data_IF_105791324534
#
_entry.id   IF_105791324534
#
_cell.length_a   1.000
_cell.length_b   1.000
_cell.length_c   1.000
_cell.angle_alpha   90.00
_cell.angle_beta   90.00
_cell.angle_gamma   90.00
#
_symmetry.space_group_name_H-M   'P 1'
#
loop_
_entity.id
_entity.type
_entity.pdbx_description
1 polymer ?
#
# COMPACT_ATOMS: atom_id res chain seq x y z
N UNK A 1 26.61 30.63 46.06
CA UNK A 1 26.24 29.61 45.95
C UNK A 1 26.89 28.75 44.92
N UNK A 2 27.11 27.68 45.32
CA UNK A 2 28.09 26.24 44.51
C UNK A 2 26.92 25.95 43.61
N UNK A 3 27.51 25.45 42.16
CA UNK A 3 26.38 24.92 41.35
C UNK A 3 26.45 23.72 41.91
N UNK A 4 25.38 22.94 41.85
CA UNK A 4 24.83 21.68 41.89
C UNK A 4 25.34 21.27 40.47
N UNK A 5 25.97 19.86 41.08
CA UNK A 5 26.90 18.68 40.14
C UNK A 5 25.72 18.15 40.04
N UNK A 6 25.27 18.02 38.87
CA UNK A 6 23.83 16.93 38.32
C UNK A 6 24.51 16.06 38.35
N UNK A 7 24.48 14.87 39.25
CA UNK A 7 24.77 13.37 39.05
C UNK A 7 25.12 13.01 37.89
N UNK A 8 26.21 12.17 37.74
CA UNK A 8 26.07 11.08 36.61
C UNK A 8 25.58 10.01 36.12
N UNK A 9 24.51 9.69 37.42
CA UNK A 9 23.74 8.68 36.95
C UNK A 9 22.00 8.50 37.23
N UNK A 10 21.79 9.42 36.67
CA UNK A 10 20.11 10.27 36.53
C UNK A 10 19.91 9.16 35.57
N UNK A 11 18.76 8.56 35.60
CA UNK A 11 18.63 7.33 33.91
C UNK A 11 17.69 8.41 33.47
N UNK A 12 18.41 8.44 32.15
CA UNK A 12 17.89 9.01 30.81
C UNK A 12 16.36 9.18 30.54
N UNK A 13 15.56 8.38 31.44
CA UNK A 13 14.06 7.91 31.32
C UNK A 13 13.48 8.48 32.82
N UNK A 14 12.95 9.36 32.76
CA UNK A 14 12.08 9.63 33.83
C UNK A 14 11.65 8.80 35.20
N UNK A 15 11.12 9.31 36.17
CA UNK A 15 10.70 8.06 37.39
C UNK A 15 9.34 8.09 36.85
N UNK A 16 8.74 6.79 37.30
CA UNK A 16 7.61 6.28 37.20
C UNK A 16 5.92 7.39 37.32
N UNK A 17 6.83 8.67 37.41
CA UNK A 17 5.52 9.83 37.49
C UNK A 17 6.22 10.42 36.06
N UNK A 18 6.90 10.25 35.59
CA UNK A 18 7.08 11.14 34.30
C UNK A 18 6.55 9.81 33.02
N UNK A 19 6.48 8.76 33.25
CA UNK A 19 5.86 7.40 32.52
C UNK A 19 4.30 8.30 32.24
N UNK A 20 3.49 8.12 33.83
CA UNK A 20 2.13 8.47 33.64
C UNK A 20 1.56 10.01 32.95
N UNK A 21 2.27 11.12 33.15
CA UNK A 21 2.15 12.09 32.55
C UNK A 21 2.48 12.18 30.64
N UNK A 22 3.47 11.36 30.47
CA UNK A 22 3.55 11.22 29.08
C UNK A 22 2.43 10.33 28.33
N UNK A 23 2.18 9.14 29.01
CA UNK A 23 0.91 8.62 28.52
C UNK A 23 -0.38 9.59 28.65
N UNK A 24 -0.39 10.54 29.26
CA UNK A 24 -1.91 11.32 29.55
C UNK A 24 -1.58 12.54 28.21
N UNK A 25 -0.52 12.68 28.21
CA UNK A 25 -0.25 14.47 27.41
C UNK A 25 -0.22 14.13 26.35
N UNK A 26 0.33 12.86 26.00
CA UNK A 26 0.99 12.64 24.31
C UNK A 26 0.69 11.30 24.09
N UNK A 27 0.61 10.13 24.58
CA UNK A 27 -0.13 9.02 23.56
C UNK A 27 -1.44 8.89 24.04
N UNK A 28 -2.05 9.51 24.88
CA UNK A 28 -3.62 9.07 24.85
C UNK A 28 -4.57 10.19 23.94
N UNK A 29 -3.62 11.71 23.87
CA UNK A 29 -4.63 12.45 22.84
C UNK A 29 -4.03 11.79 20.77
N UNK A 30 -3.12 11.20 20.98
CA UNK A 30 -2.58 10.49 20.16
C UNK A 30 -3.13 9.27 19.92
N UNK A 31 -3.64 8.87 20.50
CA UNK A 31 -4.33 7.21 20.79
C UNK A 31 -5.79 7.91 20.06
N UNK A 32 -6.21 9.25 20.63
CA UNK A 32 -7.61 9.21 20.49
C UNK A 32 -7.92 9.70 19.33
N UNK A 33 -6.80 10.66 18.91
CA UNK A 33 -7.28 11.34 17.35
C UNK A 33 -7.19 10.30 16.09
N UNK A 34 -6.14 8.86 16.60
CA UNK A 34 -6.12 8.44 15.89
C UNK A 34 -7.38 7.38 15.33
N UNK A 35 -7.99 6.98 16.09
CA UNK A 35 -9.41 6.44 16.37
C UNK A 35 -10.21 7.14 15.91
N UNK A 36 -10.31 8.30 16.13
CA UNK A 36 -11.44 9.23 15.61
C UNK A 36 -11.63 9.08 13.87
N UNK A 37 -9.84 9.24 13.42
CA UNK A 37 -9.69 9.43 12.34
C UNK A 37 -10.59 8.36 11.60
N UNK A 38 -9.69 7.11 12.20
CA UNK A 38 -10.09 5.55 11.95
C UNK A 38 -11.78 5.52 11.53
N UNK A 39 -12.04 5.76 12.73
CA UNK A 39 -13.66 6.09 12.90
C UNK A 39 -14.59 6.46 11.42
N UNK A 40 -13.90 7.91 11.16
CA UNK A 40 -14.38 8.27 10.03
C UNK A 40 -13.94 8.54 8.81
N UNK A 41 -13.03 7.34 8.63
CA UNK A 41 -12.21 6.50 7.19
C UNK A 41 -13.56 5.43 7.13
N UNK A 42 -13.99 5.22 8.42
CA UNK A 42 -14.91 3.47 8.06
C UNK A 42 -16.39 3.85 8.12
N UNK A 43 -16.44 5.25 8.28
CA UNK A 43 -18.16 5.30 8.42
C UNK A 43 -18.77 6.81 7.48
N UNK A 44 -17.73 7.40 6.78
CA UNK A 44 -18.02 8.78 5.78
C UNK A 44 -18.13 7.84 4.15
N UNK A 45 -19.21 8.51 3.53
CA UNK A 45 -19.16 7.40 2.12
C UNK A 45 -18.07 8.10 1.21
N UNK A 46 -17.55 9.50 1.37
CA UNK A 46 -16.44 9.56 0.62
C UNK A 46 -15.26 8.80 0.44
N UNK A 47 -14.88 8.08 1.53
CA UNK A 47 -13.93 7.09 1.91
C UNK A 47 -14.15 6.05 1.60
N UNK A 48 -14.97 5.91 1.06
CA UNK A 48 -15.25 4.25 0.15
C UNK A 48 -13.92 3.89 -0.92
N UNK A 49 -13.51 2.89 -0.13
CA UNK A 49 -12.06 2.22 -1.24
C UNK A 49 -12.87 1.83 -2.39
N UNK A 50 -14.13 1.42 -2.48
CA UNK A 50 -14.25 0.56 -3.56
C UNK A 50 -15.54 1.60 -4.33
N UNK A 51 -15.77 2.77 -3.82
CA UNK A 51 -16.52 3.74 -4.94
C UNK A 51 -15.47 4.58 -6.10
N UNK A 52 -14.44 4.42 -5.88
CA UNK A 52 -13.43 4.70 -6.98
C UNK A 52 -13.02 3.63 -7.54
N UNK A 53 -12.81 3.90 -9.44
CA UNK A 53 -12.12 2.80 -10.54
C UNK A 53 -10.67 2.15 -9.71
N UNK A 54 -10.95 1.05 -10.10
CA UNK A 54 -9.44 0.20 -9.78
C UNK A 54 -8.43 -0.27 -10.72
N UNK A 55 -7.21 0.41 -10.56
CA UNK A 55 -6.54 0.66 -11.68
C UNK A 55 -5.68 -0.69 -12.01
N UNK A 56 -5.55 -0.94 -13.21
CA UNK A 56 -5.18 -2.27 -13.50
C UNK A 56 -3.72 -2.21 -13.23
N UNK A 57 -3.55 -3.21 -12.11
CA UNK A 57 -2.10 -3.51 -11.55
C UNK A 57 -1.72 -4.90 -12.13
N UNK A 58 -2.75 -5.47 -12.50
CA UNK A 58 -2.38 -7.06 -13.18
C UNK A 58 -1.70 -7.01 -13.95
N UNK A 59 -2.13 -6.60 -15.37
CA UNK A 59 -1.12 -6.39 -16.49
C UNK A 59 0.25 -6.34 -16.11
N UNK A 60 1.16 -6.79 -17.16
CA UNK A 60 2.84 -6.95 -17.22
C UNK A 60 3.36 -5.72 -17.21
N UNK A 61 2.29 -4.52 -17.24
CA UNK A 61 3.34 -2.99 -17.23
C UNK A 61 3.62 -2.75 -15.92
N UNK A 62 4.86 -2.15 -15.69
CA UNK A 62 5.60 -1.64 -14.10
C UNK A 62 4.56 -0.55 -14.06
N UNK A 63 3.97 0.12 -14.78
CA UNK A 63 3.17 1.47 -14.45
C UNK A 63 2.02 1.34 -14.31
N UNK A 64 1.26 1.75 -13.02
CA UNK A 64 -0.15 1.63 -13.28
C UNK A 64 -1.22 2.43 -14.35
N UNK A 65 -2.26 1.29 -14.90
CA UNK A 65 -3.12 2.26 -16.05
C UNK A 65 -4.81 2.14 -15.65
N UNK A 66 -5.45 3.17 -16.20
CA UNK A 66 -6.70 3.60 -16.36
C UNK A 66 -7.23 2.27 -16.70
N UNK A 67 -8.19 1.76 -16.17
CA UNK A 67 -9.15 0.92 -17.06
C UNK A 67 -9.53 1.48 -18.50
N UNK A 68 -8.91 0.07 -19.66
CA UNK A 68 -9.10 0.67 -20.82
C UNK A 68 -8.01 1.60 -21.61
N UNK A 69 -6.67 1.86 -21.06
CA UNK A 69 -5.72 2.37 -21.74
C UNK A 69 -4.82 1.68 -22.36
N UNK A 70 -4.92 0.40 -21.82
CA UNK A 70 -3.72 -1.04 -21.69
C UNK A 70 -4.02 -1.83 -23.22
N UNK A 71 -5.30 -1.22 -24.60
CA UNK A 71 -5.65 -2.18 -25.53
C UNK A 71 -5.00 -1.59 -26.64
N UNK A 72 -3.83 -0.92 -26.73
CA UNK A 72 -3.33 -0.57 -28.03
C UNK A 72 -2.02 -1.00 -28.31
N UNK A 73 -1.42 -1.72 -27.85
CA UNK A 73 -0.37 -2.08 -28.32
C UNK A 73 -0.33 -3.47 -29.18
N UNK A 74 -1.02 -4.11 -29.95
CA UNK A 74 -0.40 -5.47 -30.61
C UNK A 74 -1.58 -5.62 -31.30
N UNK A 75 -1.61 -4.99 -32.89
CA UNK A 75 -2.58 -5.47 -33.72
C UNK A 75 -1.57 -4.39 -34.51
N UNK A 76 -0.91 -4.82 -35.36
CA UNK A 76 -0.48 -4.77 -36.53
C UNK A 76 -1.15 -4.92 -37.76
N UNK A 77 -1.54 -4.06 -38.96
CA UNK A 77 -2.46 -3.55 -39.33
C UNK A 77 -2.58 -4.71 -40.66
N UNK A 78 -3.97 -4.93 -40.75
CA UNK A 78 -4.26 -5.20 -42.28
C UNK A 78 -5.84 -4.00 -42.84
N UNK A 79 -5.44 -2.66 -42.88
CA UNK A 79 -6.60 -2.28 -43.72
C UNK A 79 -7.13 -2.39 -44.55
N UNK A 80 -8.25 -3.44 -44.99
CA UNK A 80 -8.78 -3.48 -45.97
C UNK A 80 -10.02 -2.45 -46.11
N UNK A 81 -9.90 -1.17 -46.53
CA UNK A 81 -11.41 -0.26 -47.08
C UNK A 81 -11.67 -0.54 -48.08
N UNK A 82 -13.46 -1.12 -48.11
CA UNK A 82 -14.20 -1.70 -48.81
C UNK A 82 -16.01 -1.64 -48.89
N UNK A 83 -16.33 -0.67 -48.87
CA UNK A 83 -17.75 -1.18 -49.36
C UNK A 83 -19.04 -1.06 -48.72
N UNK A 84 -20.05 0.19 -48.57
CA UNK A 84 -21.28 0.47 -48.26
C UNK A 84 -22.23 -0.28 -48.67
N UNK A 85 -23.12 -1.27 -47.85
CA UNK A 85 -24.45 -1.42 -48.43
C UNK A 85 -25.49 -1.40 -47.07
N UNK A 86 -26.49 -0.74 -47.27
CA UNK A 86 -27.74 -1.44 -46.67
C UNK A 86 -28.34 -2.54 -46.87
N UNK A 87 -28.87 -2.80 -45.58
CA UNK A 87 -30.26 -3.43 -46.00
C UNK A 87 -31.44 -3.64 -47.16
N UNK A 88 -31.87 -4.49 -47.43
CA UNK A 88 -33.06 -4.51 -47.69
C UNK A 88 -33.69 -5.67 -46.59
N UNK A 89 -35.07 -5.69 -46.72
CA UNK A 89 -35.77 -6.59 -46.04
C UNK A 89 -37.12 -7.45 -46.97
N UNK A 90 -37.36 -8.59 -46.46
CA UNK A 90 -38.79 -8.95 -47.18
C UNK A 90 -39.15 -9.85 -48.57
N UNK A 91 -39.66 -10.98 -48.23
CA UNK A 91 -40.25 -11.07 -49.30
C UNK A 91 -40.33 -12.87 -49.03
N UNK A 92 -41.98 -13.57 -49.86
CA UNK A 92 -42.81 -15.06 -49.63
C UNK A 92 -42.36 -15.60 -51.24
N UNK A 93 -41.96 -16.83 -51.28
CA UNK A 93 -42.61 -17.82 -52.75
C UNK A 93 -42.14 -19.58 -52.52
N UNK A 94 -43.33 -19.91 -53.51
CA UNK A 94 -43.49 -21.23 -53.04
C UNK A 94 -42.98 -22.11 -54.20
N UNK A 95 -43.26 -23.18 -53.98
CA UNK A 95 -42.78 -24.70 -54.80
C UNK A 95 -42.32 -24.96 -56.28
N UNK A 96 -40.95 -26.22 -56.16
CA UNK A 96 -41.38 -26.98 -56.79
C UNK A 96 -40.63 -28.45 -56.85
N UNK A 97 -40.92 -29.84 -56.16
CA UNK A 97 -40.02 -30.58 -56.49
C UNK A 97 -40.00 -31.17 -57.85
N UNK A 98 -39.73 -32.51 -58.60
CA UNK A 98 -38.99 -33.01 -58.02
C UNK A 98 -37.60 -34.31 -58.23
N UNK A 99 -37.19 -34.75 -57.66
CA UNK A 99 -35.93 -35.77 -57.64
C UNK A 99 -36.00 -36.94 -58.75
N UNK A 100 -35.03 -38.04 -59.70
CA UNK A 100 -34.08 -38.69 -58.65
C UNK A 100 -32.66 -38.53 -59.28
N UNK A 101 -32.30 -39.87 -59.01
CA UNK A 101 -31.54 -41.46 -58.92
C UNK A 101 -30.14 -41.61 -58.28
N UNK A 102 -30.29 -42.83 -57.61
CA UNK A 102 -29.00 -43.65 -57.18
C UNK A 102 -28.28 -43.52 -56.17
N UNK A 103 -28.17 -44.18 -54.84
CA UNK A 103 -27.85 -45.89 -55.15
C UNK A 103 -26.23 -46.05 -53.93
N UNK A 104 -26.53 -46.85 -53.02
CA UNK A 104 -25.40 -47.70 -52.30
C UNK A 104 -24.89 -47.15 -51.77
N UNK A 105 -23.70 -47.64 -50.27
CA UNK A 105 -23.83 -49.13 -49.85
C UNK A 105 -22.82 -49.16 -48.68
N UNK A 106 -23.28 -49.64 -47.64
CA UNK A 106 -22.43 -49.77 -46.48
C UNK A 106 -20.82 -50.16 -46.84
N UNK A 107 -19.75 -50.27 -45.75
CA UNK A 107 -19.14 -51.00 -45.32
C UNK A 107 -18.68 -50.83 -43.95
N UNK A 108 -18.66 -51.06 -42.38
CA UNK A 108 -17.80 -51.14 -41.53
C UNK A 108 -17.13 -51.93 -41.92
N UNK A 109 -15.38 -51.85 -41.10
CA UNK A 109 -14.40 -53.46 -40.56
C UNK A 109 -13.91 -52.76 -39.15
N UNK A 110 -12.92 -53.05 -38.61
CA UNK A 110 -13.11 -53.74 -37.15
C UNK A 110 -11.88 -53.31 -36.19
N UNK A 111 -12.48 -53.76 -35.14
CA UNK A 111 -11.36 -53.62 -34.04
C UNK A 111 -9.74 -54.44 -33.79
N UNK A 112 -8.97 -53.91 -33.84
CA UNK A 112 -7.68 -54.08 -33.11
C UNK A 112 -7.45 -53.69 -31.39
N UNK A 113 -7.10 -54.51 -30.52
CA UNK A 113 -7.16 -54.41 -29.53
C UNK A 113 -5.28 -54.46 -29.52
N UNK A 114 -5.26 -53.69 -28.41
CA UNK A 114 -3.75 -54.05 -27.60
C UNK A 114 -3.08 -52.37 -27.29
N UNK A 115 -2.91 -52.45 -25.66
CA UNK A 115 -2.15 -51.48 -24.79
C UNK A 115 -2.35 -51.31 -23.23
N UNK A 116 -2.61 -52.13 -22.49
CA UNK A 116 -2.74 -52.00 -20.97
C UNK A 116 -1.30 -50.98 -20.73
N UNK A 117 -1.67 -50.03 -19.93
CA UNK A 117 -1.04 -49.00 -19.24
C UNK A 117 -1.78 -48.27 -18.29
N UNK A 118 -1.17 -48.46 -17.17
CA UNK A 118 -2.16 -48.48 -15.85
C UNK A 118 -2.05 -46.48 -15.92
N UNK A 119 -3.28 -46.49 -15.66
CA UNK A 119 -3.62 -45.03 -14.47
C UNK A 119 -3.55 -45.11 -13.16
N UNK A 120 -2.79 -44.20 -12.71
CA UNK A 120 -3.04 -44.05 -11.12
C UNK A 120 -4.41 -43.58 -10.60
N UNK A 121 -5.18 -43.93 -9.76
CA UNK A 121 -6.22 -43.19 -9.01
C UNK A 121 -6.06 -42.39 -8.55
N UNK A 122 -6.63 -40.94 -8.90
CA UNK A 122 -6.56 -39.59 -8.45
C UNK A 122 -7.41 -40.12 -7.14
N UNK A 123 -6.91 -39.89 -6.44
CA UNK A 123 -7.58 -39.51 -4.64
C UNK A 123 -8.11 -38.28 -4.76
N UNK A 124 -9.05 -38.04 -5.20
CA UNK A 124 -9.94 -36.64 -4.76
C UNK A 124 -10.26 -37.05 -3.52
N UNK A 125 -9.17 -36.78 -2.58
CA UNK A 125 -9.87 -36.11 -1.14
C UNK A 125 -10.67 -34.87 -0.92
N UNK A 126 -11.65 -35.04 -0.94
CA UNK A 126 -12.53 -34.08 -1.08
C UNK A 126 -12.68 -32.69 0.21
N UNK A 127 -12.21 -31.93 -0.25
CA UNK A 127 -12.92 -30.70 0.22
C UNK A 127 -14.08 -30.48 0.13
N UNK A 128 -14.96 -30.55 0.98
CA UNK A 128 -15.86 -30.23 1.27
C UNK A 128 -16.60 -29.14 1.13
N UNK A 129 -16.67 -28.42 0.58
CA UNK A 129 -16.97 -27.02 -0.33
C UNK A 129 -18.40 -27.98 -0.87
N UNK A 130 -19.51 -28.10 0.15
CA UNK A 130 -20.95 -27.83 -0.27
C UNK A 130 -21.38 -26.32 -1.08
N UNK A 131 -22.25 -26.45 -1.64
CA UNK A 131 -22.50 -24.92 -2.07
C UNK A 131 -22.59 -23.72 -0.65
N UNK A 132 -21.74 -23.16 -0.39
CA UNK A 132 -21.82 -21.99 0.47
C UNK A 132 -23.30 -21.53 0.77
N UNK A 133 -24.06 -21.38 1.76
CA UNK A 133 -25.55 -20.76 2.26
C UNK A 133 -25.11 -19.02 1.43
N UNK A 134 -26.02 -18.39 0.56
CA UNK A 134 -26.14 -16.82 0.37
C UNK A 134 -25.67 -16.35 1.71
N UNK A 135 -25.99 -16.39 2.54
CA UNK A 135 -26.11 -15.81 3.70
C UNK A 135 -24.55 -15.85 3.69
N UNK A 136 -23.44 -17.09 3.90
CA UNK A 136 -22.31 -17.03 3.73
C UNK A 136 -21.17 -16.12 3.33
N UNK A 137 -21.94 -16.38 1.63
CA UNK A 137 -21.62 -15.31 0.76
C UNK A 137 -21.68 -13.88 1.41
N UNK A 138 -22.46 -13.51 1.75
CA UNK A 138 -22.77 -12.06 1.78
C UNK A 138 -21.86 -11.54 3.12
N UNK A 139 -21.69 -12.41 4.46
CA UNK A 139 -21.08 -12.21 5.26
C UNK A 139 -19.27 -12.21 4.73
N UNK A 140 -19.10 -13.14 4.01
CA UNK A 140 -17.75 -13.27 3.50
C UNK A 140 -17.19 -11.91 3.20
N UNK A 141 -18.19 -11.42 1.92
CA UNK A 141 -17.89 -10.23 1.20
C UNK A 141 -18.10 -8.92 1.94
N UNK A 142 -18.61 -8.84 3.01
CA UNK A 142 -18.92 -7.85 4.28
C UNK A 142 -17.60 -7.48 5.03
N UNK A 143 -17.05 -8.85 5.48
CA UNK A 143 -15.92 -8.99 6.07
C UNK A 143 -14.91 -8.88 5.74
N UNK A 144 -14.43 -8.97 4.03
CA UNK A 144 -13.66 -8.39 2.98
C UNK A 144 -13.30 -7.14 3.05
N UNK A 145 -14.76 -6.45 2.35
CA UNK A 145 -15.19 -5.35 2.83
C UNK A 145 -14.53 -3.90 3.96
N UNK A 146 -14.97 -4.86 4.77
CA UNK A 146 -14.39 -4.01 6.50
C UNK A 146 -13.07 -3.99 6.42
N UNK A 147 -12.41 -4.79 6.27
CA UNK A 147 -10.96 -5.68 6.31
C UNK A 147 -10.33 -4.28 5.04
N UNK A 148 -10.68 -4.40 4.04
CA UNK A 148 -9.99 -3.19 2.79
C UNK A 148 -10.36 -1.92 3.19
N UNK A 149 -11.36 -1.57 4.12
CA UNK A 149 -11.28 0.06 4.35
C UNK A 149 -10.40 -0.20 5.68
N UNK A 150 -10.10 -1.14 6.32
CA UNK A 150 -9.73 -0.81 7.74
C UNK A 150 -7.97 -0.64 7.26
N UNK A 151 -7.93 -1.39 6.61
CA UNK A 151 -5.91 -1.36 5.41
C UNK A 151 -5.92 -0.30 5.05
N UNK A 152 -6.79 0.11 4.34
CA UNK A 152 -6.67 1.68 3.83
C UNK A 152 -6.96 3.08 4.77
N UNK A 153 -7.83 2.75 5.63
CA UNK A 153 -7.72 3.90 6.95
C UNK A 153 -6.30 3.64 7.57
N UNK A 154 -6.06 2.51 8.45
CA UNK A 154 -4.17 2.86 9.07
C UNK A 154 -3.34 2.97 8.11
N UNK A 155 -3.37 2.61 7.04
CA UNK A 155 -2.32 3.54 6.34
C UNK A 155 -2.09 4.51 5.73
N UNK A 156 -3.15 5.42 5.69
CA UNK A 156 -3.63 6.86 6.11
C UNK A 156 -3.10 7.43 7.25
N UNK A 157 -3.41 7.01 8.06
CA UNK A 157 -3.43 7.44 9.93
C UNK A 157 -1.72 7.40 9.67
N UNK A 158 -0.93 5.93 9.25
CA UNK A 158 0.71 5.91 9.22
C UNK A 158 1.45 6.97 8.38
N UNK A 159 0.61 7.65 7.00
CA UNK A 159 0.76 8.46 6.43
C UNK A 159 1.01 10.05 7.05
N UNK A 160 -0.02 10.19 7.88
CA UNK A 160 -0.40 11.25 8.16
C UNK A 160 0.82 11.46 9.15
N UNK A 161 0.38 10.78 9.87
CA UNK A 161 1.86 10.41 11.40
C UNK A 161 3.03 10.81 11.16
N UNK A 162 3.27 9.74 9.98
CA UNK A 162 4.89 10.01 9.48
C UNK A 162 5.19 11.32 8.69
N UNK A 163 4.11 11.84 8.05
CA UNK A 163 3.94 13.30 7.75
C UNK A 163 4.50 14.74 8.64
N UNK A 164 3.67 14.25 10.05
CA UNK A 164 4.02 14.91 11.00
C UNK A 164 5.16 14.76 11.85
N UNK A 165 5.70 13.70 12.23
CA UNK A 165 7.41 13.63 12.34
C UNK A 165 8.00 14.31 11.45
N UNK A 166 8.20 14.30 10.40
CA UNK A 166 9.42 15.38 9.10
C UNK A 166 8.53 16.44 9.50
N UNK A 167 7.30 16.79 9.60
CA UNK A 167 6.92 18.32 10.09
C UNK A 167 7.60 19.35 11.05
N UNK A 168 7.81 18.13 12.37
CA UNK A 168 8.12 18.73 13.76
C UNK A 168 9.38 19.31 13.45
N UNK A 169 10.28 19.24 12.63
CA UNK A 169 11.37 19.75 12.50
C UNK A 169 11.32 21.19 11.91
N UNK A 170 11.06 21.42 10.87
CA UNK A 170 10.64 23.14 10.23
C UNK A 170 9.70 23.57 11.17
N UNK A 171 8.74 23.14 12.04
CA UNK A 171 7.83 23.97 12.78
C UNK A 171 8.58 24.59 13.62
N UNK A 172 9.31 23.69 14.72
CA UNK A 172 9.71 24.20 15.90
C UNK A 172 11.22 25.40 14.92
N UNK A 173 11.53 25.25 13.96
CA UNK A 173 12.40 26.33 13.49
C UNK A 173 11.88 27.57 12.80
N UNK A 174 10.69 27.38 12.52
CA UNK A 174 9.45 28.84 12.53
C UNK A 174 9.01 28.92 13.59
N UNK A 175 8.36 28.42 14.46
CA UNK A 175 8.43 28.64 16.29
C UNK A 175 10.00 29.14 17.31
N UNK A 176 10.81 29.13 16.69
CA UNK A 176 12.12 30.11 16.92
C UNK A 176 12.89 29.16 18.58
N UNK A 177 12.11 27.96 18.24
CA UNK A 177 12.28 26.94 19.60
C UNK A 177 13.49 26.01 19.25
N UNK A 178 14.23 25.53 20.06
CA UNK A 178 15.18 24.19 20.74
C UNK A 178 15.02 22.86 19.32
N UNK A 179 15.67 22.45 18.50
CA UNK A 179 15.28 21.40 17.90
C UNK A 179 16.29 20.42 18.69
N UNK A 180 15.78 19.84 19.62
CA UNK A 180 16.82 18.66 20.54
C UNK A 180 17.34 17.42 19.50
N UNK A 181 18.15 17.11 19.75
CA UNK A 181 18.46 15.71 18.69
C UNK A 181 17.72 14.84 18.90
N UNK A 182 17.09 14.50 19.98
CA UNK A 182 16.03 13.74 20.74
C UNK A 182 14.52 14.36 20.77
N UNK A 183 13.21 14.09 20.68
CA UNK A 183 12.09 15.32 21.22
C UNK A 183 11.28 13.86 21.60
N UNK A 184 11.10 13.99 22.50
CA UNK A 184 9.59 12.59 23.18
C UNK A 184 8.52 12.92 22.16
N UNK A 185 8.11 13.89 22.00
CA UNK A 185 6.93 14.06 20.76
C UNK A 185 6.96 13.31 19.39
N UNK A 186 8.38 13.75 18.91
CA UNK A 186 8.69 12.81 17.65
C UNK A 186 8.87 11.54 17.74
N UNK A 187 9.43 11.46 18.76
CA UNK A 187 9.92 9.69 18.99
C UNK A 187 8.09 9.33 19.26
N UNK A 188 7.28 9.62 19.80
CA UNK A 188 5.57 9.37 20.00
C UNK A 188 5.35 8.83 18.84
N UNK A 189 4.97 9.98 18.35
CA UNK A 189 4.28 9.84 16.53
C UNK A 189 5.17 8.78 15.72
N UNK A 190 6.30 9.08 15.52
CA UNK A 190 7.27 7.77 15.33
C UNK A 190 6.87 6.65 15.58
N UNK A 191 6.56 6.34 17.16
CA UNK A 191 6.28 4.76 17.45
C UNK A 191 4.82 4.62 16.84
N UNK A 192 3.72 5.41 16.85
CA UNK A 192 3.09 5.33 16.36
C UNK A 192 2.73 5.13 14.80
N UNK A 193 3.16 5.84 14.31
CA UNK A 193 4.02 5.64 12.97
C UNK A 193 3.81 4.03 12.90
N UNK A 194 4.83 3.66 13.50
CA UNK A 194 4.80 2.43 13.11
C UNK A 194 4.38 1.46 13.55
N UNK A 195 3.41 1.72 14.68
CA UNK A 195 2.39 0.74 15.15
C UNK A 195 0.83 0.33 14.06
N UNK A 196 0.82 1.90 13.22
CA UNK A 196 0.19 1.80 12.61
C UNK A 196 0.56 1.16 11.55
N UNK A 197 1.74 1.58 10.83
CA UNK A 197 2.08 0.93 9.83
C UNK A 197 2.42 -0.60 9.88
N UNK A 198 2.79 -1.37 10.93
CA UNK A 198 2.46 -2.86 11.18
C UNK A 198 0.83 -3.57 10.95
N UNK A 199 0.35 -2.80 11.58
CA UNK A 199 -1.04 -3.22 11.72
C UNK A 199 -1.80 -2.90 9.91
N UNK A 200 -1.28 -1.76 9.39
CA UNK A 200 -1.57 -2.15 7.70
C UNK A 200 -0.78 -3.23 7.15
N UNK A 201 0.38 -3.79 7.45
CA UNK A 201 0.85 -4.88 6.89
C UNK A 201 -0.25 -6.05 6.63
N UNK A 202 -0.26 -6.11 8.35
CA UNK A 202 -0.76 -7.16 8.95
C UNK A 202 -2.30 -7.49 8.04
N UNK A 203 -2.96 -6.74 8.31
CA UNK A 203 -4.18 -6.76 7.55
C UNK A 203 -4.23 -6.78 6.39
N UNK A 204 -3.30 -6.01 5.18
CA UNK A 204 -3.35 -6.06 3.69
C UNK A 204 -2.53 -7.06 3.69
N UNK A 205 -1.85 -8.08 4.29
CA UNK A 205 -1.63 -9.16 3.69
C UNK A 205 -3.19 -10.24 3.95
N UNK A 206 -3.42 -10.53 4.92
CA UNK A 206 -4.55 -11.54 5.53
C UNK A 206 -5.90 -11.29 4.32
N UNK A 207 -6.27 -10.02 3.71
CA UNK A 207 -6.94 -9.76 2.85
C UNK A 207 -6.79 -10.59 1.48
N UNK A 208 -5.67 -11.20 1.17
CA UNK A 208 -5.01 -12.11 0.28
C UNK A 208 -4.87 -13.53 0.10
N UNK A 209 -4.41 -13.53 1.70
CA UNK A 209 -3.53 -14.88 1.40
C UNK A 209 -4.14 -15.54 2.59
N UNK A 210 -5.42 -15.37 2.78
CA UNK A 210 -6.07 -16.38 4.18
C UNK A 210 -5.16 -16.92 5.38
N UNK A 211 -4.13 -16.05 5.57
CA UNK A 211 -3.50 -16.62 6.33
C UNK A 211 -2.19 -17.85 5.64
N UNK A 212 -2.24 -17.83 4.50
CA UNK A 212 -1.39 -19.41 4.06
C UNK A 212 -0.24 -18.46 3.59
N UNK A 213 1.46 -18.63 3.70
CA UNK A 213 2.62 -18.39 3.34
C UNK A 213 2.43 -18.35 1.98
N UNK A 214 1.92 -19.59 0.85
CA UNK A 214 1.82 -19.24 -0.53
C UNK A 214 1.23 -18.26 -1.01
N UNK A 215 0.14 -17.51 -0.40
CA UNK A 215 -1.04 -16.37 -0.52
C UNK A 215 0.24 -15.43 -0.46
N UNK A 216 0.89 -15.17 0.67
CA UNK A 216 1.89 -14.33 1.04
C UNK A 216 3.27 -13.98 -0.25
N UNK A 217 3.73 -14.97 -0.81
CA UNK A 217 4.58 -15.26 -1.65
C UNK A 217 4.21 -14.78 -3.34
N UNK A 218 3.12 -14.81 -3.65
CA UNK A 218 2.34 -14.35 -4.74
C UNK A 218 2.56 -12.97 -4.38
N UNK A 219 2.37 -12.33 -3.32
CA UNK A 219 2.59 -10.59 -3.83
C UNK A 219 3.73 -10.61 -4.37
N UNK A 220 4.74 -11.13 -4.16
CA UNK A 220 6.40 -11.13 -4.65
C UNK A 220 7.01 -11.61 -5.98
N UNK A 221 6.02 -13.06 -6.02
CA UNK A 221 6.84 -13.85 -7.53
C UNK A 221 5.27 -14.29 -8.20
N UNK A 222 5.64 -14.54 -9.03
CA UNK A 222 5.01 -15.21 -10.71
C UNK A 222 5.05 -16.64 -9.81
N UNK A 223 4.12 -17.26 -10.14
CA UNK A 223 4.08 -19.07 -10.33
C UNK A 223 4.93 -19.65 -10.67
N UNK A 224 5.99 -19.32 -11.76
CA UNK A 224 7.32 -19.51 -11.89
C UNK A 224 8.03 -19.25 -11.22
N UNK A 225 8.43 -18.76 -10.35
CA UNK A 225 9.45 -18.06 -9.22
C UNK A 225 9.74 -16.83 -9.47
N UNK A 226 9.80 -16.72 -10.78
CA UNK A 226 10.63 -15.25 -11.34
C UNK A 226 9.57 -13.67 -10.53
N UNK A 227 10.30 -12.87 -9.76
CA UNK A 227 9.81 -11.84 -9.41
C UNK A 227 8.74 -10.78 -9.75
N UNK A 228 7.94 -10.71 -8.88
CA UNK A 228 6.78 -9.60 -9.62
C UNK A 228 7.36 -8.54 -9.55
N UNK A 229 7.39 -7.96 -11.02
CA UNK A 229 7.83 -6.81 -10.85
C UNK A 229 6.78 -5.89 -12.25
N UNK A 230 5.26 -6.16 -12.14
CA UNK A 230 4.16 -5.01 -12.59
C UNK A 230 3.91 -4.01 -11.49
N UNK A 231 3.22 -3.45 -12.05
CA UNK A 231 2.47 -2.26 -10.87
C UNK A 231 2.43 -2.89 -9.61
N UNK A 232 1.63 -3.87 -8.66
CA UNK A 232 0.96 -4.64 -8.19
C UNK A 232 2.40 -5.39 -7.72
N UNK A 233 3.21 -6.00 -8.16
CA UNK A 233 4.73 -6.69 -7.46
C UNK A 233 5.40 -5.22 -7.18
N UNK A 234 5.99 -4.29 -7.67
CA UNK A 234 6.59 -3.16 -7.50
C UNK A 234 5.58 -2.40 -6.13
N UNK A 235 4.59 -1.76 -5.85
CA UNK A 235 4.04 -1.67 -4.56
C UNK A 235 3.98 -2.57 -4.24
N UNK A 236 4.34 -4.18 -3.89
CA UNK A 236 4.46 -4.62 -2.57
C UNK A 236 6.14 -4.81 -2.02
N UNK A 237 7.03 -4.61 -3.03
CA UNK A 237 8.59 -4.71 -3.10
C UNK A 237 8.76 -3.15 -2.30
N UNK A 238 8.37 -2.51 -2.75
CA UNK A 238 8.50 -0.76 -1.97
C UNK A 238 7.45 -1.23 -0.54
N UNK A 239 6.14 -1.55 -0.28
CA UNK A 239 5.80 -1.91 1.14
C UNK A 239 6.57 -2.42 2.16
N UNK A 240 7.14 -3.16 1.37
CA UNK A 240 8.19 -4.42 2.09
C UNK A 240 9.35 -3.46 2.18
N UNK A 241 9.97 -2.50 1.92
CA UNK A 241 11.51 -2.10 1.94
C UNK A 241 11.16 -0.87 2.77
N UNK A 242 9.38 -0.40 2.52
CA UNK A 242 9.09 0.55 3.93
C UNK A 242 8.83 -0.16 5.26
N UNK A 243 8.49 -1.66 5.05
CA UNK A 243 8.25 -2.19 6.24
C UNK A 243 9.71 -2.49 7.19
N UNK A 244 10.65 -3.01 6.01
CA UNK A 244 11.89 -3.49 7.03
C UNK A 244 12.64 -1.72 7.78
N UNK A 245 12.41 -0.95 7.05
CA UNK A 245 12.66 0.42 7.42
C UNK A 245 11.86 1.07 8.82
N UNK A 246 10.61 1.18 8.79
CA UNK A 246 9.78 1.34 10.03
C UNK A 246 10.24 0.54 10.87
N UNK A 247 10.65 -0.78 10.70
CA UNK A 247 10.33 -1.86 11.95
C UNK A 247 11.75 -1.47 12.65
N UNK A 248 12.62 -1.30 11.87
CA UNK A 248 13.95 -0.95 12.06
C UNK A 248 14.09 0.66 13.10
N UNK A 249 13.18 1.91 12.37
CA UNK A 249 13.34 2.78 13.00
C UNK A 249 12.21 2.94 14.33
N UNK A 250 11.56 1.95 15.00
CA UNK A 250 11.19 1.54 15.84
C UNK A 250 11.56 0.99 16.68
N UNK A 251 12.99 -0.27 16.68
CA UNK A 251 13.33 -0.41 17.00
C UNK A 251 14.73 0.61 17.95
N UNK A 252 14.91 1.48 17.24
CA UNK A 252 15.74 2.77 17.15
C UNK A 252 15.30 4.10 17.71
N UNK A 253 13.98 3.45 18.43
CA UNK A 253 13.42 4.83 18.99
C UNK A 253 12.93 4.14 20.38
N UNK A 254 14.27 3.86 20.70
CA UNK A 254 14.60 3.21 22.46
C UNK A 254 15.35 3.79 23.25
N UNK A 255 15.39 4.44 24.58
CA UNK A 255 16.92 4.99 25.20
C UNK A 255 17.95 3.99 25.20
N UNK A 256 18.05 2.72 24.88
CA UNK A 256 18.74 1.81 24.70
C UNK A 256 19.57 1.75 24.00
N UNK A 257 18.63 1.97 22.37
CA UNK A 257 19.99 2.35 21.26
C UNK A 257 20.40 3.79 21.32
N UNK A 258 19.96 4.52 21.70
CA UNK A 258 20.41 6.10 21.41
C UNK A 258 22.07 5.85 22.47
N UNK A 259 21.48 4.96 23.14
CA UNK A 259 23.09 5.22 24.51
C UNK A 259 24.41 4.00 23.77
N UNK A 260 24.04 3.02 22.87
CA UNK A 260 24.62 1.73 22.69
C UNK A 260 24.86 2.66 21.21
N UNK A 261 24.65 3.40 20.10
CA UNK A 261 25.25 3.62 19.35
C UNK A 261 25.14 5.11 18.71
N UNK A 262 25.60 5.98 20.07
CA UNK A 262 25.40 7.19 20.07
C UNK A 262 24.69 8.37 19.15
N UNK A 263 25.17 9.73 19.79
CA UNK A 263 23.97 10.19 18.66
C UNK A 263 24.91 10.58 17.93
N UNK A 264 25.63 10.83 17.13
CA UNK A 264 25.87 10.48 15.53
C UNK A 264 25.11 9.64 14.68
N UNK A 265 25.69 8.75 15.25
CA UNK A 265 24.96 7.31 13.85
C UNK A 265 23.40 7.31 14.10
N UNK A 266 22.86 6.86 15.81
CA UNK A 266 21.42 7.08 15.45
C UNK A 266 20.52 7.91 14.56
N UNK A 267 21.50 9.58 15.03
CA UNK A 267 20.69 10.44 14.05
C UNK A 267 20.59 9.95 12.69
N UNK A 268 22.24 9.43 12.37
CA UNK A 268 22.03 9.28 10.86
C UNK A 268 21.22 8.16 10.12
N UNK A 269 20.59 7.21 11.36
CA UNK A 269 19.82 6.30 11.12
C UNK A 269 18.30 6.54 11.19
N UNK A 270 18.22 7.43 11.57
CA UNK A 270 16.70 8.23 11.91
C UNK A 270 16.07 9.14 10.76
N UNK A 271 17.65 9.22 9.92
CA UNK A 271 17.17 10.25 8.73
C UNK A 271 16.50 8.99 7.99
N UNK A 272 16.68 7.67 7.85
CA UNK A 272 15.94 6.67 7.30
C UNK A 272 14.28 6.76 7.14
N UNK A 273 14.16 7.98 7.76
CA UNK A 273 12.42 8.65 8.21
C UNK A 273 12.13 8.98 6.44
N UNK A 274 12.97 10.00 6.02
CA UNK A 274 12.96 10.14 4.33
C UNK A 274 12.77 9.13 3.43
N UNK A 275 13.43 8.12 3.42
CA UNK A 275 13.13 6.98 2.38
C UNK A 275 12.30 6.60 3.12
N UNK A 276 11.93 6.26 3.98
CA UNK A 276 10.80 5.74 4.33
C UNK A 276 9.25 6.52 3.83
N UNK A 277 9.74 7.85 3.87
CA UNK A 277 8.19 8.55 3.13
C UNK A 277 8.23 8.78 1.69
N UNK A 278 9.57 8.72 0.89
CA UNK A 278 9.48 8.18 -0.22
C UNK A 278 9.55 6.93 -1.22
N UNK A 279 9.44 5.96 0.45
CA UNK A 279 8.85 4.26 -0.11
C UNK A 279 7.52 4.53 -0.30
N UNK A 280 6.98 5.23 1.10
CA UNK A 280 5.50 4.84 1.29
C UNK A 280 4.25 5.60 0.00
N UNK A 281 4.95 6.71 -0.54
CA UNK A 281 4.75 7.37 -1.59
C UNK A 281 4.65 6.83 -3.06
N UNK A 282 5.75 6.11 -3.23
CA UNK A 282 6.19 5.10 -4.52
C UNK A 282 5.34 3.69 -4.34
N UNK A 283 4.83 3.10 -3.19
CA UNK A 283 3.90 2.13 -2.90
C UNK A 283 2.97 2.78 -3.13
N UNK A 284 2.59 3.59 -2.45
CA UNK A 284 0.57 4.61 -2.80
C UNK A 284 0.37 4.63 -4.68
N UNK A 285 1.88 5.14 -5.06
CA UNK A 285 1.87 5.68 -6.25
C UNK A 285 1.40 3.98 -7.43
N UNK A 286 2.25 2.77 -7.08
CA UNK A 286 1.94 1.77 -7.76
C UNK A 286 0.52 0.94 -7.46
N UNK A 287 -0.13 1.41 -6.38
CA UNK A 287 -1.29 1.14 -6.37
C UNK A 287 -2.54 1.59 -7.12
N UNK A 288 -1.43 3.06 -7.89
CA UNK A 288 -2.79 3.58 -8.13
C UNK A 288 -3.31 4.66 -7.66
N UNK A 289 -2.74 5.08 -6.37
CA UNK A 289 -3.20 5.86 -5.86
C UNK A 289 -2.97 7.56 -6.59
N UNK A 290 -2.36 7.93 -7.67
CA UNK A 290 -2.20 8.98 -7.77
C UNK A 290 -3.07 9.32 -9.53
N UNK A 291 -3.58 8.04 -9.97
CA UNK A 291 -4.06 8.27 -10.96
C UNK A 291 -5.99 8.13 -10.47
N UNK A 292 -5.93 8.09 -9.50
CA UNK A 292 -7.82 8.27 -8.82
C UNK A 292 -7.80 9.86 -8.43
N UNK A 293 -7.96 10.60 -9.58
CA UNK A 293 -7.90 12.23 -9.50
C UNK A 293 -9.36 12.47 -8.86
N UNK A 294 -10.20 11.61 -8.60
CA UNK A 294 -11.57 11.73 -8.33
C UNK A 294 -11.59 12.06 -6.92
N UNK A 295 -10.76 10.91 -6.21
CA UNK A 295 -10.88 10.52 -5.13
C UNK A 295 -9.95 11.44 -3.96
N UNK A 296 -10.91 11.27 -2.93
CA UNK A 296 -10.32 12.27 -1.90
C UNK A 296 -8.92 11.75 -0.82
N UNK A 297 -8.89 10.78 -1.16
CA UNK A 297 -7.50 9.37 -0.64
C UNK A 297 -6.39 10.34 -1.51
N UNK A 298 -6.24 10.42 -3.11
CA UNK A 298 -5.22 11.14 -3.68
C UNK A 298 -5.40 12.41 -3.38
N UNK A 299 -6.59 13.62 -3.02
CA UNK A 299 -6.24 14.82 -2.65
C UNK A 299 -5.30 15.03 -1.32
N UNK A 300 -5.81 13.85 -0.44
CA UNK A 300 -4.79 13.64 1.04
C UNK A 300 -3.76 12.71 0.69
N UNK A 301 -3.41 12.35 0.16
CA UNK A 301 -1.85 11.91 -0.58
C UNK A 301 -1.14 13.07 -0.62
N UNK A 302 -1.65 14.16 -1.82
CA UNK A 302 -1.11 14.60 -2.44
C UNK A 302 -0.34 16.31 -1.24
N UNK A 303 -1.91 16.45 -0.73
CA UNK A 303 -1.86 17.26 0.28
C UNK A 303 -0.88 17.25 1.31
N UNK A 304 -0.89 16.34 2.06
CA UNK A 304 0.18 15.40 3.25
C UNK A 304 1.90 15.56 1.78
N UNK A 305 1.59 15.46 0.72
CA UNK A 305 3.42 15.07 0.56
C UNK A 305 3.45 16.87 0.18
N UNK A 306 2.46 17.54 -0.42
CA UNK A 306 3.01 18.74 -0.80
C UNK A 306 3.15 19.53 0.52
N UNK A 307 2.36 19.36 1.72
CA UNK A 307 2.71 20.07 3.34
C UNK A 307 4.39 19.44 3.80
N UNK A 308 4.45 18.56 3.19
CA UNK A 308 5.59 17.87 3.96
C UNK A 308 6.83 18.45 3.18
N UNK A 309 6.97 18.21 1.87
CA UNK A 309 7.50 18.79 1.15
C UNK A 309 8.21 20.86 1.00
N UNK A 310 6.94 21.31 1.01
CA UNK A 310 7.11 22.74 1.30
C UNK A 310 7.39 22.84 2.62
N UNK A 311 7.26 22.40 4.13
CA UNK A 311 7.77 22.56 5.13
C UNK A 311 9.22 22.21 5.25
N UNK A 312 9.50 21.19 4.39
CA UNK A 312 11.46 20.54 4.37
C UNK A 312 11.87 21.89 3.57
N UNK A 313 11.44 22.89 2.31
CA UNK A 313 11.80 23.49 1.97
C UNK A 313 12.33 24.91 2.88
N UNK A 314 10.58 25.30 3.38
CA UNK A 314 10.79 26.34 4.77
C UNK A 314 11.67 26.22 5.58
N UNK A 315 11.96 24.78 5.98
CA UNK A 315 12.76 24.39 7.32
C UNK A 315 14.64 24.87 6.56
N UNK A 316 14.70 24.39 5.85
CA UNK A 316 16.24 24.32 4.88
C UNK A 316 16.38 26.21 4.51
N UNK A 317 15.31 26.73 4.39
CA UNK A 317 15.66 28.50 3.83
C UNK A 317 15.68 29.01 4.67
N UNK A 318 14.90 28.70 6.16
CA UNK A 318 15.46 29.31 7.23
C UNK A 318 16.39 29.34 8.49
N UNK A 319 17.00 27.91 7.82
CA UNK A 319 18.23 27.47 8.64
C UNK A 319 19.48 27.95 8.07
N UNK A 320 19.75 28.21 6.53
CA UNK A 320 20.74 28.87 5.85
C UNK A 320 20.17 30.32 6.13
N UNK A 321 19.33 31.01 6.51
CA UNK A 321 19.09 32.35 6.57
C UNK A 321 19.87 32.78 7.92
N UNK A 322 19.58 32.11 8.94
CA UNK A 322 20.02 31.86 10.48
C UNK A 322 21.54 31.87 10.74
N UNK A 323 22.05 30.72 9.67
CA UNK A 323 23.76 30.46 9.84
C UNK A 323 24.26 31.59 9.24
N UNK A 324 23.93 32.30 7.63
CA UNK A 324 24.56 33.40 7.44
C UNK A 324 24.57 34.45 8.11
N UNK A 325 23.41 34.51 9.47
CA UNK A 325 23.40 35.74 10.23
C UNK A 325 24.51 35.80 11.56
N UNK A 326 24.55 34.09 12.07
CA UNK A 326 25.19 34.26 12.83
C UNK A 326 27.25 34.17 12.40
N UNK A 327 27.05 33.75 11.43
CA UNK A 327 28.49 34.58 11.19
C UNK A 327 29.18 35.37 10.43
N UNK A 328 27.82 35.87 10.32
CA UNK A 328 28.09 37.77 10.06
C UNK A 328 28.05 38.36 10.88
N UNK A 329 28.17 38.10 12.48
CA UNK A 329 28.29 38.70 13.64
C UNK A 329 29.20 38.13 14.57
N UNK A 330 29.96 37.38 14.30
CA UNK A 330 31.64 37.23 15.33
C UNK A 330 32.35 37.91 14.41
N UNK A 331 32.95 39.18 14.69
CA UNK A 331 34.15 39.79 14.33
C UNK A 331 35.17 38.95 15.07
N UNK A 332 36.39 38.80 14.00
CA UNK A 332 37.60 38.18 14.51
C UNK A 332 38.15 39.45 16.09
#
# INVERSE_FOLDING_TARGET
MQPATRSANQPLGGSSGDWRHRLLRFHVPLALASAVIIVLFMTLPPFDPQAYPQMDMGSAAALPQRPGEGGMGGMGGVMGHGGSQTSPPTGHGASQTPSPTGHGGSQTPPATDHGRGQTPPTGHGGDQTGPMDPGEITEARGRSYLTQRFTVATGYVALGLLGLTLLIGPANLLLRRRNPVSSYLRRDVGTWTALFGVVHVIYGSLLHSGGQLSGILNYFFVPDGSPRLNSFGLGNWTGLAATVIVVGLLALSSDFALRKLKARTWKNLQRLNYALFALVIAHAFFYGALLRTTSPFTLLLALSVIAVFAGQAVGVWLWRRRHARTTARQPA
#
